data_IF_319788761347
#
_entry.id   IF_319788761347
#
_cell.length_a   1.000
_cell.length_b   1.000
_cell.length_c   1.000
_cell.angle_alpha   90.00
_cell.angle_beta   90.00
_cell.angle_gamma   90.00
#
_symmetry.space_group_name_H-M   'P 1'
#
loop_
_entity.id
_entity.type
_entity.pdbx_description
1 polymer ?
#
# COMPACT_ATOMS: atom_id res chain seq x y z
N UNK A 1 -18.34 -5.99 -26.00
CA UNK A 1 -17.81 -7.08 -25.03
C UNK A 1 -17.36 -5.65 -23.96
N UNK A 2 -17.38 -5.82 -22.95
CA UNK A 2 -17.01 -4.66 -22.18
C UNK A 2 -15.22 -4.82 -21.41
N UNK A 3 -15.03 -4.45 -21.40
CA UNK A 3 -13.44 -4.84 -20.80
C UNK A 3 -13.22 -4.13 -19.67
N UNK A 4 -12.55 -4.49 -18.41
CA UNK A 4 -12.71 -3.81 -17.07
C UNK A 4 -11.64 -2.97 -17.15
N UNK A 5 -11.82 -1.68 -16.29
CA UNK A 5 -10.54 -0.65 -16.12
C UNK A 5 -9.59 -1.35 -15.02
N UNK A 6 -8.28 -0.85 -15.77
CA UNK A 6 -6.96 -1.69 -14.85
C UNK A 6 -6.31 -0.29 -14.09
N UNK A 7 -6.15 -0.31 -12.98
CA UNK A 7 -6.02 0.53 -12.23
C UNK A 7 -4.27 0.18 -11.59
N UNK A 8 -3.43 1.29 -12.12
CA UNK A 8 -1.83 0.72 -11.45
C UNK A 8 -1.95 1.23 -9.98
N UNK A 9 -1.66 0.34 -9.23
CA UNK A 9 -1.43 0.81 -7.49
C UNK A 9 -0.14 0.41 -7.29
N UNK A 10 0.65 1.41 -6.36
CA UNK A 10 2.09 1.92 -5.65
C UNK A 10 1.93 1.03 -4.24
N UNK A 11 2.97 0.05 -3.59
CA UNK A 11 2.71 0.41 -2.21
C UNK A 11 3.73 0.62 -1.79
N UNK A 12 4.28 0.77 -0.33
CA UNK A 12 5.23 0.83 0.18
C UNK A 12 5.24 -0.48 1.17
N UNK A 13 6.47 -1.32 1.44
CA UNK A 13 6.78 -2.15 2.30
C UNK A 13 8.22 -1.05 3.31
N UNK A 14 7.67 -0.59 4.48
CA UNK A 14 8.46 0.04 5.13
C UNK A 14 8.48 -0.51 6.46
N UNK A 15 9.76 -1.58 6.69
CA UNK A 15 9.95 -1.95 7.60
C UNK A 15 10.76 -1.42 9.08
N UNK A 16 10.39 -1.58 10.32
CA UNK A 16 11.53 -0.72 11.11
C UNK A 16 11.28 -1.64 12.48
N UNK A 17 12.82 -2.41 12.76
CA UNK A 17 12.81 -2.94 14.30
C UNK A 17 11.79 -4.53 14.11
N UNK A 18 11.49 -4.77 13.17
CA UNK A 18 10.74 -6.26 12.39
C UNK A 18 9.53 -5.90 12.55
N UNK A 19 9.11 -4.57 12.22
CA UNK A 19 7.36 -3.99 12.54
C UNK A 19 7.77 -3.19 11.04
N UNK A 20 6.12 -3.49 10.48
CA UNK A 20 5.65 -3.14 9.17
C UNK A 20 4.91 -1.79 9.52
N UNK A 21 4.57 -0.59 8.42
CA UNK A 21 3.77 0.33 8.96
C UNK A 21 2.71 -0.10 7.48
N UNK A 22 1.90 0.08 7.84
CA UNK A 22 0.41 -0.36 7.45
C UNK A 22 -0.41 1.36 8.03
N UNK A 23 -1.48 1.60 6.85
CA UNK A 23 -2.51 2.43 7.01
C UNK A 23 -3.81 1.78 6.61
N UNK A 24 -4.99 2.64 7.26
CA UNK A 24 -6.23 2.49 7.50
C UNK A 24 -6.80 3.44 6.71
N UNK A 25 -7.63 2.90 5.59
CA UNK A 25 -8.19 3.83 4.73
C UNK A 25 -9.08 5.12 5.48
N UNK A 26 -9.38 6.05 5.26
CA UNK A 26 -10.66 7.02 5.63
C UNK A 26 -11.79 6.13 5.59
N UNK A 27 -12.34 6.39 6.79
CA UNK A 27 -14.42 6.19 6.41
C UNK A 27 -14.81 6.65 4.96
N UNK A 28 -14.54 7.52 4.54
CA UNK A 28 -15.46 8.05 3.36
C UNK A 28 -14.49 7.57 1.95
N UNK A 29 -13.43 7.04 2.23
CA UNK A 29 -13.01 6.11 1.38
C UNK A 29 -13.48 4.58 0.74
N UNK A 30 -13.30 4.50 -1.11
CA UNK A 30 -13.50 2.88 -1.58
C UNK A 30 -12.89 1.99 -0.38
N UNK A 31 -13.35 0.78 0.02
CA UNK A 31 -13.29 0.21 0.90
C UNK A 31 -12.78 0.96 2.16
N UNK A 32 -13.65 1.48 3.01
CA UNK A 32 -13.66 2.47 4.11
C UNK A 32 -13.10 1.77 5.12
N UNK A 33 -12.45 1.89 5.97
CA UNK A 33 -11.42 1.72 7.10
C UNK A 33 -11.09 0.02 6.94
N UNK A 34 -10.63 -0.09 5.83
CA UNK A 34 -9.92 -1.44 5.50
C UNK A 34 -8.64 -0.98 5.96
N UNK A 35 -7.60 -2.07 5.90
CA UNK A 35 -6.04 -1.70 5.93
C UNK A 35 -5.58 -1.89 4.73
N UNK A 36 -4.04 -1.19 4.42
CA UNK A 36 -3.37 -1.30 3.47
C UNK A 36 -1.85 -1.01 3.63
N UNK A 37 -0.64 -1.52 3.04
CA UNK A 37 0.54 -0.67 2.79
C UNK A 37 0.25 0.53 2.36
N UNK A 38 1.43 1.64 2.66
CA UNK A 38 0.68 3.23 2.22
C UNK A 38 1.23 3.06 0.75
N UNK A 39 0.48 3.84 0.05
CA UNK A 39 0.94 4.07 -1.35
C UNK A 39 -0.28 4.50 -2.03
N UNK A 40 -1.11 4.16 -3.08
CA UNK A 40 -1.94 4.97 -4.00
C UNK A 40 -2.03 4.43 -5.43
N UNK A 41 -3.01 5.45 -5.83
CA UNK A 41 -2.50 5.17 -7.79
C UNK A 41 -1.06 5.75 -8.73
N UNK A 42 -1.12 5.32 -9.42
CA UNK A 42 -0.38 5.61 -10.40
C UNK A 42 -0.83 7.09 -10.93
N UNK A 43 -0.81 7.82 -11.45
CA UNK A 43 -1.47 9.05 -12.57
C UNK A 43 -0.21 9.20 -13.81
N UNK A 44 -1.55 9.23 -14.43
CA UNK A 44 -0.62 9.45 -15.86
C UNK A 44 0.61 10.29 -16.26
N UNK A 45 1.64 9.96 -16.80
CA UNK A 45 3.14 10.12 -16.73
C UNK A 45 3.89 10.35 -15.92
N UNK A 46 3.16 9.92 -15.21
CA UNK A 46 4.14 9.27 -13.75
C UNK A 46 5.01 7.77 -13.12
N UNK A 47 6.29 7.73 -13.03
CA UNK A 47 6.79 6.94 -12.90
C UNK A 47 6.27 6.05 -11.38
N UNK A 48 6.34 4.43 -11.40
CA UNK A 48 5.84 4.19 -9.83
C UNK A 48 6.59 5.00 -8.69
N UNK A 49 7.85 4.90 -8.94
CA UNK A 49 8.72 5.63 -7.94
C UNK A 49 8.16 7.54 -7.41
N UNK A 50 7.94 8.32 -8.59
CA UNK A 50 7.15 9.18 -8.19
C UNK A 50 5.95 9.40 -7.67
N UNK A 51 4.97 8.54 -7.82
CA UNK A 51 3.79 7.59 -7.55
C UNK A 51 3.86 7.37 -5.88
N UNK A 52 4.55 6.38 -6.09
CA UNK A 52 5.02 6.22 -4.31
C UNK A 52 5.50 7.18 -3.79
N UNK A 53 6.60 8.06 -3.43
CA UNK A 53 7.20 9.76 -2.85
C UNK A 53 5.82 10.34 -2.85
N UNK A 54 5.09 10.28 -3.89
CA UNK A 54 3.68 11.37 -3.58
C UNK A 54 2.60 10.76 -2.86
N UNK A 55 2.60 9.62 -2.72
CA UNK A 55 0.96 9.04 -1.98
C UNK A 55 1.82 9.13 -0.81
N UNK A 56 2.96 8.68 -0.14
CA UNK A 56 3.38 8.82 0.99
C UNK A 56 3.88 9.83 1.90
N UNK A 57 4.01 10.88 1.30
CA UNK A 57 4.46 12.15 1.80
C UNK A 57 2.87 12.68 1.98
N UNK A 58 1.67 12.67 1.31
CA UNK A 58 0.20 13.15 1.25
C UNK A 58 -0.11 12.33 2.04
N UNK A 59 -0.19 11.30 2.25
CA UNK A 59 -1.12 10.41 3.26
C UNK A 59 -0.06 10.79 5.08
N UNK A 60 1.00 10.48 4.43
CA UNK A 60 2.30 10.21 5.78
C UNK A 60 2.73 11.65 6.29
N UNK A 61 2.71 12.33 5.55
CA UNK A 61 3.65 14.04 5.79
C UNK A 61 5.23 12.96 5.90
N UNK A 62 5.75 12.33 5.14
CA UNK A 62 7.32 11.50 5.18
C UNK A 62 7.59 11.26 3.47
N UNK A 63 8.94 11.11 3.92
CA UNK A 63 10.20 11.08 3.11
C UNK A 63 10.31 9.61 2.75
N UNK A 64 10.30 9.21 1.88
CA UNK A 64 11.21 7.90 1.90
C UNK A 64 11.95 7.32 0.36
N UNK A 65 12.62 6.28 0.40
CA UNK A 65 13.29 5.86 -0.82
C UNK A 65 12.84 4.54 -1.32
N UNK A 66 12.63 4.61 -2.51
CA UNK A 66 12.41 3.38 -3.21
C UNK A 66 12.98 2.56 -3.65
N UNK A 67 13.10 1.41 -3.26
CA UNK A 67 14.22 0.37 -3.26
C UNK A 67 13.60 -0.57 -4.48
N UNK A 68 13.06 -1.79 -4.27
CA UNK A 68 12.81 -2.64 -5.21
C UNK A 68 11.93 -3.30 -5.48
N UNK A 69 11.21 -3.71 -6.63
CA UNK A 69 9.45 -4.21 -5.89
C UNK A 69 9.93 -5.83 -5.87
N UNK A 70 9.07 -6.00 -5.55
CA UNK A 70 9.35 -7.33 -4.09
C UNK A 70 7.79 -8.20 -4.44
N UNK A 71 6.82 -7.71 -5.60
CA UNK A 71 5.67 -8.08 -5.00
C UNK A 71 4.69 -7.94 -5.95
N UNK A 72 4.30 -8.49 -6.86
CA UNK A 72 3.06 -7.99 -7.78
C UNK A 72 1.55 -8.47 -7.69
N UNK A 73 0.81 -8.11 -7.76
CA UNK A 73 -0.44 -9.02 -7.67
C UNK A 73 -1.61 -7.94 -8.66
N UNK A 74 -2.77 -8.78 -9.39
CA UNK A 74 -3.69 -8.27 -10.17
C UNK A 74 -4.81 -9.08 -9.52
N UNK A 75 -5.55 -8.15 -9.08
CA UNK A 75 -6.71 -8.60 -8.52
C UNK A 75 -8.00 -7.57 -8.76
N UNK A 76 -8.91 -8.84 -9.39
CA UNK A 76 -10.00 -7.84 -9.62
C UNK A 76 -11.41 -7.74 -8.49
N UNK A 77 -11.58 -6.63 -8.81
CA UNK A 77 -12.64 -6.39 -8.11
C UNK A 77 -14.34 -5.87 -9.23
N UNK A 78 -15.37 -5.88 -8.70
CA UNK A 78 -16.39 -5.86 -9.56
C UNK A 78 -16.29 -5.23 -10.73
N UNK A 79 -15.82 -3.61 -10.77
CA UNK A 79 -15.96 -3.15 -11.74
C UNK A 79 -14.24 -3.13 -12.30
N UNK A 80 -13.71 -2.85 -11.97
CA UNK A 80 -12.29 -2.77 -12.01
C UNK A 80 -11.52 -4.11 -11.92
N UNK A 81 -9.50 -3.70 -12.37
CA UNK A 81 -8.80 -4.46 -11.62
C UNK A 81 -8.07 -3.74 -11.11
N UNK A 82 -7.51 -4.09 -10.06
CA UNK A 82 -6.30 -3.41 -9.70
C UNK A 82 -4.53 -3.85 -9.58
N UNK A 83 -4.11 -3.50 -10.26
CA UNK A 83 -2.72 -4.34 -10.89
C UNK A 83 -2.02 -3.60 -9.48
N UNK A 84 -1.55 -4.16 -8.35
CA UNK A 84 -0.75 -3.56 -7.46
C UNK A 84 0.84 -3.82 -7.22
N UNK A 85 1.38 -3.31 -7.33
CA UNK A 85 3.06 -3.30 -7.12
C UNK A 85 3.94 -2.84 -5.81
N UNK A 86 4.56 -3.70 -5.17
CA UNK A 86 4.83 -3.58 -3.98
C UNK A 86 6.45 -3.80 -3.89
N UNK A 87 6.66 -1.79 -3.25
CA UNK A 87 8.41 -2.01 -3.48
C UNK A 87 9.33 -1.91 -1.94
N UNK A 88 10.13 -2.38 -1.60
CA UNK A 88 10.43 -2.18 -0.65
C UNK A 88 11.12 -0.67 -0.30
N UNK A 89 10.86 -0.26 0.66
CA UNK A 89 11.18 1.07 0.67
C UNK A 89 12.12 1.38 2.21
N UNK A 90 12.76 2.92 2.34
CA UNK A 90 13.49 3.33 3.55
C UNK A 90 13.13 4.46 3.98
N UNK A 91 12.34 4.46 5.14
CA UNK A 91 11.93 5.83 5.71
C UNK A 91 12.88 6.81 5.82
N UNK A 92 13.02 8.27 5.31
CA UNK A 92 13.92 8.95 5.44
C UNK A 92 13.53 10.05 6.43
N UNK A 93 14.15 9.59 7.77
CA UNK A 93 13.45 10.99 9.01
C UNK A 93 12.74 9.45 10.16
N UNK A 94 12.42 10.33 10.83
CA UNK A 94 11.78 9.71 12.01
C UNK A 94 9.98 9.70 11.87
N UNK A 95 9.52 11.00 11.38
CA UNK A 95 8.25 11.85 11.55
C UNK A 95 7.13 11.25 11.04
N UNK A 96 5.90 10.87 11.37
CA UNK A 96 4.69 10.48 10.68
C UNK A 96 4.03 11.59 11.04
N UNK A 97 2.65 11.59 10.35
CA UNK A 97 1.78 12.30 10.32
C UNK A 97 0.49 11.68 9.37
N UNK A 98 -0.64 11.29 9.97
CA UNK A 98 -1.97 10.47 9.62
C UNK A 98 -2.74 12.05 9.17
N UNK A 99 -2.16 12.61 7.78
CA UNK A 99 -2.90 13.51 7.15
C UNK A 99 -4.01 12.86 6.54
N UNK A 100 -3.74 11.40 5.25
CA UNK A 100 -4.88 11.81 4.47
C UNK A 100 -5.33 9.90 4.75
N UNK A 101 -5.06 9.51 6.15
CA UNK A 101 -5.37 8.22 6.68
C UNK A 101 -5.79 8.33 7.51
N UNK A 102 -7.40 7.58 8.06
CA UNK A 102 -8.04 7.39 9.55
C UNK A 102 -6.87 7.16 10.33
N UNK A 103 -6.17 6.18 9.95
CA UNK A 103 -4.94 5.89 11.32
C UNK A 103 -3.95 5.23 10.43
N UNK A 104 -2.60 5.21 11.22
CA UNK A 104 -1.47 4.00 10.93
C UNK A 104 -0.73 3.59 11.78
N UNK A 105 0.04 2.32 12.23
CA UNK A 105 0.66 1.42 12.55
C UNK A 105 1.62 0.59 12.69
N UNK A 106 2.25 0.70 13.30
CA UNK A 106 3.59 -0.72 13.18
C UNK A 106 3.56 -1.68 13.64
N UNK A 107 3.30 -2.84 12.91
CA UNK A 107 2.81 -3.93 13.24
C UNK A 107 3.97 -5.04 13.10
N UNK A 108 4.13 -6.44 13.73
CA UNK A 108 4.90 -7.55 13.17
C UNK A 108 4.08 -8.56 12.00
N UNK A 109 4.12 -9.19 11.50
CA UNK A 109 3.79 -9.71 10.38
C UNK A 109 2.81 -11.03 10.75
N UNK A 110 2.68 -11.50 11.99
CA UNK A 110 2.45 -12.34 13.06
C UNK A 110 1.22 -11.82 13.04
N UNK A 111 1.19 -10.36 13.37
CA UNK A 111 0.05 -9.40 13.84
C UNK A 111 -1.35 -8.86 12.68
N UNK A 112 -0.81 -9.48 11.41
CA UNK A 112 -1.41 -9.01 9.82
C UNK A 112 -2.85 -9.40 10.16
N UNK A 113 -3.40 -10.75 10.92
CA UNK A 113 -4.21 -11.50 10.70
C UNK A 113 -5.26 -10.27 11.44
N UNK A 114 -5.10 -9.78 12.39
CA UNK A 114 -5.94 -8.81 13.32
C UNK A 114 -6.42 -8.03 12.56
N UNK A 115 -5.81 -7.21 11.48
CA UNK A 115 -6.30 -6.24 10.60
C UNK A 115 -6.99 -7.19 9.44
N UNK A 116 -8.48 -6.41 9.09
CA UNK A 116 -8.87 -6.57 7.77
C UNK A 116 -8.51 -5.35 6.47
N UNK A 117 -7.25 -6.35 5.59
CA UNK A 117 -6.89 -5.87 4.89
C UNK A 117 -7.32 -5.83 3.24
N UNK A 118 -7.48 -5.02 2.39
CA UNK A 118 -8.10 -4.79 1.39
C UNK A 118 -8.14 -6.02 0.63
N UNK A 119 -8.58 -6.76 -0.22
CA UNK A 119 -8.10 -8.09 -0.90
C UNK A 119 -7.08 -7.92 -1.96
N UNK A 120 -6.52 -6.44 -2.25
CA UNK A 120 -5.43 -6.75 -3.19
C UNK A 120 -4.06 -6.55 -2.40
N UNK A 121 -4.24 -6.05 -0.70
CA UNK A 121 -2.93 -6.08 -0.14
C UNK A 121 -2.99 -7.33 0.77
N UNK A 122 -4.08 -8.23 0.37
CA UNK A 122 -4.01 -9.13 1.92
C UNK A 122 -3.07 -10.34 0.64
N UNK A 123 -3.88 -10.15 -0.57
CA UNK A 123 -2.89 -11.17 -1.73
C UNK A 123 -1.48 -10.87 -1.69
N UNK A 124 -1.41 -9.68 -1.92
CA UNK A 124 0.43 -8.74 -1.59
C UNK A 124 0.78 -9.39 -0.30
N UNK A 125 0.35 -9.51 0.73
CA UNK A 125 1.34 -10.36 1.69
C UNK A 125 1.05 -11.41 1.97
N UNK A 126 0.28 -12.27 1.53
CA UNK A 126 0.08 -13.91 1.21
C UNK A 126 1.25 -14.14 0.46
N UNK A 127 1.82 -13.40 -0.52
CA UNK A 127 2.68 -13.71 -1.41
C UNK A 127 4.52 -13.40 -1.05
N UNK A 128 4.44 -12.00 -0.23
CA UNK A 128 5.28 -11.59 0.71
C UNK A 128 5.63 -12.45 1.74
N UNK A 129 5.04 -13.33 2.60
CA UNK A 129 5.30 -14.09 3.30
C UNK A 129 5.29 -15.41 3.07
N UNK A 130 5.17 -16.07 1.56
CA UNK A 130 5.38 -17.32 1.46
C UNK A 130 4.05 -18.22 1.32
N UNK A 131 2.92 -17.24 1.94
CA UNK A 131 1.59 -17.99 2.15
C UNK A 131 0.79 -18.16 0.61
N UNK A 132 0.25 -19.02 -0.32
CA UNK A 132 -0.59 -19.65 -1.80
C UNK A 132 -1.82 -20.05 -1.03
#
# INVERSE_FOLDING_TARGET
MSQQRTIRVVAAVLEKDGRYLITQRRATAVLPLMWEFPGGRVEDGETDAHALKREVRHRLGAEIEVGKLISFVSHPYEHYVVDLFLYECTLLGETLEGRNVNAFLWVTSAEFDQYPFTPADEASMNKLLGVT
#
